data_IF_752935034925
#
_entry.id   IF_752935034925
#
_cell.length_a   1.000
_cell.length_b   1.000
_cell.length_c   1.000
_cell.angle_alpha   90.00
_cell.angle_beta   90.00
_cell.angle_gamma   90.00
#
_symmetry.space_group_name_H-M   'P 1'
#
loop_
_entity.id
_entity.type
_entity.pdbx_description
1 polymer ?
#
# COMPACT_ATOMS: atom_id res chain seq x y z
N UNK A 1 12.86 6.70 -0.06
CA UNK A 1 13.89 5.41 -0.62
C UNK A 1 13.11 4.04 -0.47
N UNK A 2 13.59 3.05 -1.81
CA UNK A 2 12.33 2.22 -1.19
C UNK A 2 13.18 0.90 -1.03
N UNK A 3 12.89 0.23 0.02
CA UNK A 3 13.73 -1.15 0.76
C UNK A 3 13.04 -2.62 1.26
N UNK A 4 13.23 -3.48 0.58
CA UNK A 4 12.80 -5.08 0.77
C UNK A 4 13.34 -5.80 1.29
N UNK A 5 12.89 -6.37 2.50
CA UNK A 5 13.13 -7.35 3.51
C UNK A 5 12.30 -8.59 2.92
N UNK A 6 13.29 -9.69 2.83
CA UNK A 6 12.83 -11.29 3.08
C UNK A 6 12.58 -11.65 4.11
N UNK A 7 11.30 -12.25 4.39
CA UNK A 7 11.34 -12.90 5.75
C UNK A 7 11.12 -14.64 5.45
N UNK A 8 11.18 -15.49 5.62
CA UNK A 8 10.92 -16.38 5.83
C UNK A 8 9.80 -16.76 6.36
N UNK A 9 8.69 -17.67 6.05
CA UNK A 9 7.61 -18.46 6.74
C UNK A 9 7.56 -19.72 6.67
N UNK A 10 6.87 -20.63 7.27
CA UNK A 10 6.67 -22.23 7.86
C UNK A 10 6.89 -22.65 5.94
N UNK A 11 7.40 -24.06 6.24
CA UNK A 11 7.74 -24.55 4.88
C UNK A 11 8.50 -24.31 3.68
N UNK A 12 9.07 -23.34 4.19
CA UNK A 12 10.04 -23.04 3.15
C UNK A 12 9.90 -22.30 2.07
N UNK A 13 8.64 -21.23 2.75
CA UNK A 13 8.03 -20.30 1.64
C UNK A 13 8.81 -18.87 2.31
N UNK A 14 9.18 -18.26 1.21
CA UNK A 14 9.97 -16.85 1.56
C UNK A 14 8.57 -15.57 1.34
N UNK A 15 8.70 -14.26 2.21
CA UNK A 15 7.41 -13.63 1.55
C UNK A 15 8.15 -12.40 1.40
N UNK A 16 8.35 -11.37 0.15
CA UNK A 16 9.21 -10.79 -0.14
C UNK A 16 8.04 -9.24 0.51
N UNK A 17 8.94 -8.26 1.74
CA UNK A 17 8.09 -7.16 2.00
C UNK A 17 8.95 -5.95 1.20
N UNK A 18 8.02 -5.36 0.67
CA UNK A 18 8.47 -4.38 -0.08
C UNK A 18 7.72 -2.80 0.57
N UNK A 19 8.62 -2.14 1.30
CA UNK A 19 8.30 -0.83 1.92
C UNK A 19 8.70 0.09 1.07
N UNK A 20 7.66 1.05 0.30
CA UNK A 20 7.87 2.31 0.12
C UNK A 20 8.01 3.70 0.80
N UNK A 21 8.88 4.17 1.27
CA UNK A 21 9.01 4.87 2.31
C UNK A 21 8.74 6.67 1.39
N UNK A 22 7.93 7.17 1.58
CA UNK A 22 7.51 8.83 0.54
C UNK A 22 7.19 9.66 1.71
N UNK A 23 7.68 10.90 2.19
CA UNK A 23 7.60 11.89 2.74
C UNK A 23 6.26 12.48 1.78
N UNK A 24 5.51 12.23 1.16
CA UNK A 24 4.54 12.67 0.05
C UNK A 24 4.50 14.22 -0.22
N UNK A 25 4.65 14.75 -1.24
CA UNK A 25 4.26 15.83 -1.69
C UNK A 25 2.80 15.56 -2.92
N UNK A 26 2.26 14.57 -3.28
CA UNK A 26 1.39 14.62 -4.40
C UNK A 26 0.26 13.42 -4.41
N UNK A 27 -0.98 13.40 -4.38
CA UNK A 27 -2.00 12.18 -5.01
C UNK A 27 -1.29 11.29 -5.69
N UNK A 28 -0.80 12.03 -6.73
CA UNK A 28 0.22 10.92 -7.67
C UNK A 28 0.87 10.20 -7.44
N UNK A 29 1.56 9.93 -6.92
CA UNK A 29 2.85 9.33 -6.26
C UNK A 29 2.14 8.59 -5.49
N UNK A 30 1.47 8.47 -4.37
CA UNK A 30 0.57 7.35 -4.12
C UNK A 30 -0.01 6.57 -4.70
N UNK A 31 -1.11 6.97 -5.73
CA UNK A 31 -1.82 6.35 -6.75
C UNK A 31 -0.76 5.32 -7.93
N UNK A 32 0.59 5.67 -8.06
CA UNK A 32 1.45 4.89 -8.72
C UNK A 32 2.03 3.37 -7.78
N UNK A 33 2.22 3.63 -6.88
CA UNK A 33 2.93 2.66 -5.85
C UNK A 33 1.55 1.70 -5.67
N UNK A 34 0.40 1.86 -5.15
CA UNK A 34 -0.85 1.35 -4.63
C UNK A 34 -1.38 -0.15 -5.78
N UNK A 35 -0.87 0.39 -7.41
CA UNK A 35 -0.83 -0.76 -8.36
C UNK A 35 -0.86 -1.97 -7.81
N UNK A 36 0.11 -2.45 -7.19
CA UNK A 36 0.83 -3.68 -7.08
C UNK A 36 1.17 -4.49 -6.25
N UNK A 37 0.74 -3.29 -5.04
CA UNK A 37 0.51 -3.50 -3.52
C UNK A 37 -0.52 -4.35 -3.25
N UNK A 38 0.04 -5.31 -2.27
CA UNK A 38 -1.69 -5.59 -1.41
C UNK A 38 -2.17 -5.56 -0.28
N UNK A 39 -1.38 -4.86 0.32
CA UNK A 39 -1.55 -3.85 1.41
C UNK A 39 -1.09 -2.48 1.19
N UNK A 40 -2.07 -1.52 1.24
CA UNK A 40 -1.59 0.01 1.46
C UNK A 40 -2.34 0.84 2.91
N UNK A 41 -0.80 1.29 3.70
CA UNK A 41 -1.16 2.40 5.13
C UNK A 41 -1.03 3.13 4.74
N UNK A 42 -2.09 4.01 5.54
CA UNK A 42 -2.12 5.27 5.12
C UNK A 42 -2.10 5.99 6.98
N UNK A 43 -1.02 7.18 7.35
CA UNK A 43 -0.05 7.51 8.63
C UNK A 43 -0.93 9.51 7.88
N UNK A 44 -1.56 10.09 8.97
CA UNK A 44 -1.46 11.10 9.59
C UNK A 44 -0.95 11.77 10.61
N UNK A 45 -1.26 12.66 11.05
CA UNK A 45 -0.67 13.59 12.31
C UNK A 45 -2.22 13.81 12.98
N UNK A 46 -2.11 13.55 14.28
CA UNK A 46 -3.40 13.46 15.01
C UNK A 46 -3.14 15.34 15.72
N UNK A 47 -2.06 15.95 15.90
CA UNK A 47 -1.95 17.26 16.00
C UNK A 47 -2.55 18.23 15.09
N UNK A 48 -2.16 17.40 13.88
CA UNK A 48 -2.89 18.33 12.57
C UNK A 48 -3.99 17.80 12.10
N UNK A 49 -4.82 18.84 12.26
CA UNK A 49 -6.24 18.17 11.45
C UNK A 49 -6.32 18.22 9.54
N UNK A 50 -5.46 19.18 9.45
CA UNK A 50 -6.04 19.42 7.82
C UNK A 50 -4.67 17.65 7.12
N UNK A 51 -4.23 16.99 7.99
CA UNK A 51 -3.41 15.97 7.83
C UNK A 51 -4.49 14.98 7.57
N UNK A 52 -5.34 15.00 8.51
CA UNK A 52 -6.41 13.71 8.39
C UNK A 52 -7.95 14.32 7.23
N UNK A 53 -7.75 15.19 7.10
CA UNK A 53 -8.70 15.68 5.61
C UNK A 53 -7.77 14.71 4.80
N UNK A 54 -6.60 15.04 4.55
CA UNK A 54 -5.80 14.64 2.84
C UNK A 54 -5.83 13.14 3.11
N UNK A 55 -6.05 12.72 4.70
CA UNK A 55 -5.85 10.95 4.91
C UNK A 55 -6.86 10.39 3.97
N UNK A 56 -8.08 10.79 4.20
CA UNK A 56 -9.70 10.69 4.11
C UNK A 56 -9.98 10.41 2.81
N UNK A 57 -9.36 11.77 1.87
CA UNK A 57 -9.10 11.79 0.26
C UNK A 57 -8.57 10.22 -0.30
N UNK A 58 -7.50 10.31 0.25
CA UNK A 58 -6.04 9.28 -0.27
C UNK A 58 -6.89 7.90 0.09
N UNK A 59 -7.74 7.71 1.48
CA UNK A 59 -8.30 6.62 1.65
C UNK A 59 -9.65 6.17 0.21
N UNK A 60 -10.43 7.31 -0.40
CA UNK A 60 -11.43 7.26 -0.71
C UNK A 60 -11.11 6.87 -2.07
N UNK A 61 -9.75 7.57 -2.96
CA UNK A 61 -9.38 7.60 -4.34
C UNK A 61 -8.45 5.97 -3.71
N UNK A 62 -8.19 5.44 -2.99
CA UNK A 62 -7.26 4.19 -3.09
C UNK A 62 -8.50 2.99 -3.04
N UNK A 63 -9.90 3.00 -2.69
CA UNK A 63 -10.90 2.40 -2.78
C UNK A 63 -11.59 2.21 -4.03
N UNK A 64 -11.34 3.47 -5.04
CA UNK A 64 -11.99 3.80 -6.05
C UNK A 64 -10.97 2.97 -6.89
N UNK A 65 -9.67 2.78 -7.08
CA UNK A 65 -8.80 2.01 -7.58
C UNK A 65 -8.70 0.79 -7.22
N UNK A 66 -9.30 0.36 -6.20
CA UNK A 66 -8.79 -1.75 -5.98
C UNK A 66 -9.83 -2.06 -6.93
N UNK A 67 -10.87 -1.32 -7.15
CA UNK A 67 -12.56 -2.25 -7.87
C UNK A 67 -11.93 -3.17 -8.64
N UNK A 68 -10.93 -3.40 -9.24
CA UNK A 68 -10.09 -3.93 -10.27
C UNK A 68 -9.28 -5.04 -9.99
N UNK A 69 -9.24 -5.41 -8.87
CA UNK A 69 -8.44 -6.22 -8.27
C UNK A 69 -9.22 -7.85 -8.00
N UNK A 70 -9.46 -8.64 -9.62
CA UNK A 70 -10.04 -9.80 -9.57
C UNK A 70 -8.52 -10.65 -8.98
N UNK A 71 -9.21 -11.27 -7.95
CA UNK A 71 -8.46 -12.05 -6.76
C UNK A 71 -8.30 -12.93 -7.81
N UNK A 72 -7.32 -13.16 -8.73
CA UNK A 72 -6.80 -14.77 -9.35
C UNK A 72 -6.21 -15.58 -7.93
N UNK A 73 -6.70 -16.18 -7.59
CA UNK A 73 -6.93 -17.46 -6.84
C UNK A 73 -5.98 -18.69 -7.89
N UNK A 74 -5.15 -18.65 -7.94
CA UNK A 74 -3.75 -19.63 -8.54
C UNK A 74 -3.22 -20.18 -7.15
N UNK A 75 -3.42 -21.13 -6.38
CA UNK A 75 -2.99 -22.04 -5.77
C UNK A 75 -3.54 -23.17 -7.09
N UNK A 76 -2.65 -23.50 -7.65
CA UNK A 76 -2.23 -24.82 -8.78
C UNK A 76 -1.50 -25.68 -7.59
N UNK A 77 -1.85 -26.83 -7.44
CA UNK A 77 -1.98 -27.74 -6.93
C UNK A 77 -0.90 -28.58 -7.12
#
# INVERSE_FOLDING_TARGET
FSWFKRVPLDHDREMRLVVWDTHSEGIETLISYHRRAHVSIVVYDITNQRTFEKAKTWVKTLQETDQTKHFHRTCRE
#
